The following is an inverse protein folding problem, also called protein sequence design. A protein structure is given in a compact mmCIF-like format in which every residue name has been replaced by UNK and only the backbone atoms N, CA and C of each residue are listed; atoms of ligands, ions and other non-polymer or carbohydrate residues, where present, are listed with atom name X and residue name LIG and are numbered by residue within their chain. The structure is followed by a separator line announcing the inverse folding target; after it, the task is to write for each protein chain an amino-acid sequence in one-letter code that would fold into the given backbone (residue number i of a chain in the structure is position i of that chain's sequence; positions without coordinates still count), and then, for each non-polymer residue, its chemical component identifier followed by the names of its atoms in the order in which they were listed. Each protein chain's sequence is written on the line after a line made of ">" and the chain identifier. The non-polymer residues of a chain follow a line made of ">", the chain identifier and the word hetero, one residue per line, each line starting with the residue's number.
data_IF_770697104842
#
_entry.id   IF_770697104842
#
_cell.length_a   1.000
_cell.length_b   1.000
_cell.length_c   1.000
_cell.angle_alpha   90.00
_cell.angle_beta   90.00
_cell.angle_gamma   90.00
#
_symmetry.space_group_name_H-M   'P 1'
#
loop_
_entity.id
_entity.type
_entity.pdbx_description
1 polymer ?
#
# COMPACT_ATOMS: atom_id res chain seq x y z
N UNK A 1 -3.94 5.09 -11.91
CA UNK A 1 -3.93 3.82 -11.38
C UNK A 1 -4.22 3.79 -10.15
N UNK A 2 -5.73 3.04 -9.95
CA UNK A 2 -6.69 3.98 -8.75
C UNK A 2 -6.49 2.53 -8.08
N UNK A 3 -5.93 3.03 -7.05
CA UNK A 3 -5.97 1.75 -5.83
C UNK A 3 -7.44 1.84 -5.14
N UNK A 4 -7.42 0.10 -4.93
CA UNK A 4 -8.69 -0.14 -4.76
C UNK A 4 -8.89 0.40 -2.83
N UNK A 5 -10.14 0.54 -2.39
CA UNK A 5 -10.62 0.72 -1.37
C UNK A 5 -10.06 0.02 -0.02
N UNK A 6 -9.08 -0.63 -0.51
CA UNK A 6 -8.40 -1.95 0.13
C UNK A 6 -6.66 -1.06 1.11
N UNK A 7 -6.32 0.05 0.65
CA UNK A 7 -5.78 0.73 1.40
C UNK A 7 -6.01 0.98 2.51
N UNK A 8 -6.83 1.26 3.21
CA UNK A 8 -7.37 1.47 4.65
C UNK A 8 -7.63 0.11 6.08
N UNK A 9 -7.35 -1.05 4.74
CA UNK A 9 -7.50 -2.00 5.51
C UNK A 9 -6.81 -3.25 5.28
N UNK A 10 -5.55 -2.68 4.49
CA UNK A 10 -4.25 -3.47 3.83
C UNK A 10 -2.93 -2.30 4.28
N UNK A 11 -1.61 -3.30 3.64
CA UNK A 11 -0.36 -2.86 3.66
C UNK A 11 -0.67 -1.70 2.67
N UNK A 12 -0.30 -0.37 2.73
CA UNK A 12 -0.09 0.42 1.86
C UNK A 12 0.92 0.31 0.92
N UNK A 13 0.16 -0.06 -0.21
CA UNK A 13 1.36 0.00 -1.89
C UNK A 13 2.35 0.92 -2.14
N UNK A 14 3.78 1.17 -1.88
CA UNK A 14 4.38 2.07 -2.50
C UNK A 14 4.91 2.27 -3.80
N UNK A 15 5.19 3.05 -4.53
CA UNK A 15 6.07 2.86 -5.53
C UNK A 15 7.32 2.59 -5.40
N UNK A 16 7.93 1.15 -5.93
CA UNK A 16 8.97 0.66 -5.99
C UNK A 16 9.97 1.54 -6.38
N UNK A 17 9.94 2.62 -7.16
CA UNK A 17 11.14 3.63 -7.64
C UNK A 17 11.16 4.63 -6.02
N UNK A 18 10.69 4.65 -5.75
CA UNK A 18 10.34 5.75 -4.52
C UNK A 18 10.80 4.84 -3.18
N UNK A 19 10.34 3.66 -2.95
CA UNK A 19 11.10 2.80 -1.94
C UNK A 19 12.59 2.51 -2.33
N UNK A 20 13.26 2.21 -3.19
CA UNK A 20 14.66 2.02 -3.91
C UNK A 20 15.27 3.29 -3.96
N UNK A 21 14.93 4.41 -4.18
CA UNK A 21 15.73 5.90 -4.03
C UNK A 21 16.05 5.87 -2.80
N UNK A 22 15.08 5.78 -2.05
CA UNK A 22 15.61 5.80 -0.33
C UNK A 22 16.28 4.51 0.69
N UNK A 23 16.05 3.65 -0.02
CA UNK A 23 16.38 2.55 0.66
C UNK A 23 16.00 2.20 1.51
N UNK A 24 14.47 1.66 1.27
CA UNK A 24 13.62 1.89 2.32
C UNK A 24 13.30 0.35 2.85
N UNK A 25 13.83 -1.04 2.34
CA UNK A 25 13.74 -2.07 2.63
C UNK A 25 14.04 -2.67 4.04
N UNK A 26 13.24 -2.80 4.38
CA UNK A 26 13.33 -3.58 6.17
C UNK A 26 13.38 -2.40 6.99
N UNK A 27 13.63 -1.46 6.64
CA UNK A 27 13.66 -0.33 7.35
C UNK A 27 12.60 0.34 8.60
N UNK A 28 13.02 0.80 9.67
CA UNK A 28 12.19 1.70 10.41
C UNK A 28 11.65 3.24 9.75
N UNK A 29 10.53 3.36 9.47
CA UNK A 29 10.26 5.01 8.91
C UNK A 29 8.77 5.70 9.99
N UNK A 30 9.46 7.13 10.14
CA UNK A 30 8.53 7.72 10.70
C UNK A 30 7.87 8.45 10.18
N UNK A 31 6.27 8.56 10.06
CA UNK A 31 5.31 9.03 9.21
C UNK A 31 4.73 10.29 10.67
N UNK A 32 5.35 11.85 10.07
CA UNK A 32 5.07 12.81 10.57
C UNK A 32 4.00 13.50 10.23
N UNK A 33 3.05 14.08 10.73
CA UNK A 33 2.28 14.91 10.26
C UNK A 33 2.43 16.53 10.43
N UNK A 34 1.74 17.63 10.35
CA UNK A 34 2.35 18.99 10.35
C UNK A 34 2.34 19.36 11.72
N UNK A 35 1.58 18.78 12.47
CA UNK A 35 1.10 18.83 14.22
C UNK A 35 2.01 18.44 14.87
N UNK A 36 3.12 17.85 14.43
CA UNK A 36 4.30 17.23 15.14
C UNK A 36 4.41 15.72 15.59
N UNK A 37 3.34 15.30 15.11
CA UNK A 37 2.74 13.86 15.97
C UNK A 37 3.57 12.83 14.74
N UNK A 38 3.77 12.02 15.09
CA UNK A 38 4.62 10.95 14.60
C UNK A 38 4.33 9.17 14.95
N UNK A 39 4.55 8.81 13.58
CA UNK A 39 3.99 7.32 13.65
C UNK A 39 5.16 6.59 13.14
N UNK A 40 5.80 5.31 14.19
CA UNK A 40 6.89 4.54 13.47
C UNK A 40 5.78 3.49 12.47
N UNK A 41 6.91 3.10 11.41
CA UNK A 41 6.35 2.21 10.47
C UNK A 41 7.46 1.46 10.03
N UNK A 42 7.06 0.45 9.17
CA UNK A 42 8.21 -0.68 8.66
C UNK A 42 8.30 -0.43 7.11
N UNK A 43 8.53 0.02 6.64
CA UNK A 43 8.79 -0.46 4.89
C UNK A 43 8.79 -1.89 4.22
N UNK A 44 8.83 -2.76 3.69
CA UNK A 44 9.19 -3.71 3.31
C UNK A 44 8.83 -3.84 1.75
N UNK A 45 10.57 -4.03 1.50
CA UNK A 45 10.56 -4.69 -0.47
C UNK A 45 10.32 -6.12 -0.12
N UNK A 46 9.55 -6.65 -1.07
CA UNK A 46 9.71 -7.87 -1.14
C UNK A 46 9.46 -8.65 -2.42
N UNK A 47 9.67 -9.13 -3.12
CA UNK A 47 9.30 -9.81 -4.31
C UNK A 47 7.96 -10.95 -4.35
N UNK A 48 7.43 -10.60 -5.13
CA UNK A 48 6.73 -11.53 -5.18
C UNK A 48 7.04 -12.41 -5.65
N UNK A 49 6.88 -14.07 -5.28
CA UNK A 49 6.96 -15.18 -5.64
C UNK A 49 5.68 -15.38 -5.92
N UNK A 50 4.83 -15.01 -7.02
CA UNK A 50 3.99 -15.67 -7.47
C UNK A 50 3.90 -17.41 -8.28
N UNK A 51 3.36 -18.32 -6.87
CA UNK A 51 3.04 -19.60 -7.87
C UNK A 51 2.39 -19.65 -8.84
N UNK A 52 2.97 -20.03 -9.92
CA UNK A 52 2.78 -20.15 -11.03
C UNK A 52 1.18 -20.94 -11.34
N UNK A 53 0.18 -21.06 -11.96
CA UNK A 53 -0.72 -22.29 -12.37
C UNK A 53 -1.33 -22.19 -14.08
N UNK A 54 -1.14 -22.89 -14.03
CA UNK A 54 -1.09 -24.06 -15.47
C UNK A 54 -2.07 -24.68 -15.24
N UNK A 55 -3.50 -24.48 -16.04
CA UNK A 55 -3.99 -25.04 -16.62
C UNK A 55 -3.96 -25.88 -17.99
N UNK A 56 -3.16 -27.50 -17.47
CA UNK A 56 -2.62 -28.84 -18.78
C UNK A 56 -4.07 -29.14 -18.67
N UNK A 57 -4.03 -29.83 -19.91
CA UNK A 57 -5.08 -30.76 -20.25
C UNK A 57 -5.73 -32.09 -19.14
N UNK A 58 -4.66 -32.30 -18.59
CA UNK A 58 -4.07 -33.62 -17.21
C UNK A 58 -4.82 -32.63 -15.77
N UNK A 59 -4.95 -31.43 -15.86
CA UNK A 59 -5.20 -30.67 -14.16
C UNK A 59 -4.67 -29.37 -14.19
N UNK A 60 -4.47 -29.35 -12.77
CA UNK A 60 -4.19 -27.67 -12.74
C UNK A 60 -2.26 -27.85 -11.81
N UNK A 61 -1.29 -27.74 -12.86
CA UNK A 61 -0.09 -28.07 -12.28
C UNK A 61 0.68 -26.72 -11.60
N UNK A 62 0.67 -26.44 -10.44
CA UNK A 62 1.62 -25.32 -9.60
C UNK A 62 3.52 -25.68 -9.86
N UNK A 63 3.79 -24.61 -10.52
CA UNK A 63 4.84 -24.17 -10.63
C UNK A 63 5.52 -23.15 -9.72
N UNK A 64 6.86 -23.46 -9.06
CA UNK A 64 7.80 -22.29 -8.75
C UNK A 64 8.02 -21.72 -10.04
N UNK A 65 7.58 -20.31 -10.46
CA UNK A 65 8.75 -20.35 -11.72
C UNK A 65 9.92 -19.54 -11.54
N UNK A 66 11.14 -19.62 -12.44
CA UNK A 66 12.50 -20.10 -12.19
C UNK A 66 12.64 -18.03 -11.30
N UNK A 67 13.84 -18.02 -10.89
CA UNK A 67 14.05 -16.66 -10.26
C UNK A 67 14.06 -15.52 -10.99
N UNK A 68 14.64 -15.51 -12.05
CA UNK A 68 15.01 -14.87 -12.90
C UNK A 68 13.30 -14.01 -14.16
N UNK A 69 12.46 -15.05 -13.63
CA UNK A 69 11.03 -14.59 -14.32
C UNK A 69 10.41 -13.45 -13.41
N UNK A 70 10.61 -13.30 -12.11
CA UNK A 70 9.99 -12.08 -11.34
C UNK A 70 11.13 -11.00 -10.98
N UNK A 71 10.46 -10.14 -11.76
CA UNK A 71 10.53 -8.40 -11.51
C UNK A 71 10.05 -7.12 -10.94
N UNK A 72 8.88 -7.99 -10.23
CA UNK A 72 7.73 -7.26 -9.72
C UNK A 72 7.89 -7.33 -8.30
N UNK A 73 9.13 -6.48 -8.15
CA UNK A 73 9.16 -5.94 -6.57
C UNK A 73 7.92 -4.83 -6.35
N UNK A 74 7.43 -5.41 -4.93
CA UNK A 74 6.40 -4.60 -4.27
C UNK A 74 6.93 -4.09 -3.30
N UNK A 75 6.96 -2.86 -3.01
CA UNK A 75 7.54 -1.95 -1.57
C UNK A 75 6.03 -1.50 -0.91
N UNK A 76 6.03 -1.80 0.45
CA UNK A 76 4.63 -1.57 0.82
C UNK A 76 5.11 -0.81 2.44
N UNK A 77 4.28 -0.15 2.98
CA UNK A 77 4.47 0.13 4.83
C UNK A 77 3.51 -1.28 5.50
N UNK A 78 3.50 -1.94 5.77
CA UNK A 78 2.83 -2.93 6.77
C UNK A 78 1.94 -2.75 7.35
N UNK A 79 0.92 -3.59 7.60
CA UNK A 79 -0.32 -3.15 8.20
C UNK A 79 -0.29 -2.75 9.45
N UNK A 80 -0.03 -2.48 10.12
CA UNK A 80 0.19 -2.56 11.54
C UNK A 80 0.48 -0.99 11.36
N UNK A 81 1.60 -0.72 11.57
CA UNK A 81 1.83 1.11 11.24
C UNK A 81 1.35 1.79 10.67
N UNK A 82 0.55 1.30 9.42
CA UNK A 82 0.04 2.07 8.44
C UNK A 82 -1.34 1.69 8.63
N UNK A 83 -2.35 0.95 8.99
CA UNK A 83 -3.64 1.14 10.08
C UNK A 83 -3.92 1.74 10.81
N UNK A 84 -2.71 2.07 11.93
CA UNK A 84 -2.46 2.75 13.19
C UNK A 84 -2.95 4.43 12.70
N UNK A 85 -2.00 4.97 11.76
CA UNK A 85 -1.62 6.35 11.06
C UNK A 85 -2.60 6.71 10.78
N UNK A 86 -3.81 5.26 9.70
CA UNK A 86 -4.67 6.37 9.00
C UNK A 86 -5.90 6.16 10.45
N UNK A 87 -6.32 5.22 10.88
CA UNK A 87 -7.13 5.34 12.22
C UNK A 87 -6.76 6.45 12.80
N UNK A 88 -5.85 6.89 13.16
CA UNK A 88 -5.23 8.27 14.24
C UNK A 88 -5.82 9.24 13.97
N UNK A 89 -5.68 9.25 12.16
CA UNK A 89 -5.99 10.28 11.48
C UNK A 89 -6.58 10.63 10.80
N UNK A 90 -8.02 9.52 11.04
CA UNK A 90 -9.04 9.87 10.23
C UNK A 90 -8.92 9.80 8.98
N UNK A 91 -8.37 9.21 7.96
CA UNK A 91 -8.29 9.04 6.72
C UNK A 91 -9.79 8.18 6.18
N UNK A 92 -10.68 8.28 4.98
CA UNK A 92 -11.39 7.87 4.46
C UNK A 92 -10.96 7.33 3.20
N UNK A 93 -11.72 6.13 2.32
CA UNK A 93 -11.19 6.27 1.05
C UNK A 93 -11.72 7.31 0.06
N UNK A 94 -10.79 7.62 -0.93
CA UNK A 94 -10.32 8.55 -1.81
C UNK A 94 -9.66 9.73 -1.05
N UNK A 95 -9.11 9.89 0.19
CA UNK A 95 -7.86 10.63 -0.03
C UNK A 95 -6.94 10.38 0.43
N UNK A 96 -5.92 11.71 -0.26
CA UNK A 96 -4.68 11.27 -0.79
C UNK A 96 -3.66 11.55 0.31
N UNK A 97 -2.87 10.93 0.63
CA UNK A 97 -1.47 11.33 1.15
C UNK A 97 -0.39 11.54 0.49
N UNK A 98 0.49 12.97 0.52
CA UNK A 98 1.40 13.17 -0.09
C UNK A 98 3.02 12.85 1.19
N UNK A 99 3.65 12.16 0.89
CA UNK A 99 4.87 11.69 1.55
C UNK A 99 6.02 12.41 0.91
N UNK A 100 6.09 13.83 2.23
CA UNK A 100 7.49 14.76 1.84
C UNK A 100 8.92 14.31 2.82
N UNK A 101 10.24 13.61 2.03
CA UNK A 101 11.17 13.47 2.94
C UNK A 101 11.50 14.45 3.99
N UNK A 102 11.86 14.62 5.27
CA UNK A 102 12.52 15.62 6.07
C UNK A 102 13.44 15.65 6.49
N UNK A 103 14.08 13.96 6.76
CA UNK A 103 15.39 13.38 7.56
C UNK A 103 15.25 11.89 6.72
N UNK A 104 17.01 11.84 6.42
CA UNK A 104 17.55 10.62 6.04
C UNK A 104 18.14 9.85 6.98
N UNK A 105 18.60 10.32 8.01
CA UNK A 105 19.72 10.16 8.98
C UNK A 105 19.13 10.30 10.59
N UNK A 106 19.44 10.50 11.25
CA UNK A 106 19.48 8.77 11.72
C UNK A 106 18.59 7.94 11.66
N UNK A 107 17.36 8.07 11.31
CA UNK A 107 15.86 7.88 11.45
C UNK A 107 15.67 8.30 10.13
N UNK A 108 14.88 7.48 9.19
CA UNK A 108 13.99 8.30 7.82
C UNK A 108 12.83 8.55 8.23
N UNK A 109 12.40 9.76 8.20
CA UNK A 109 11.15 10.71 8.71
C UNK A 109 10.55 11.39 7.51
N UNK A 110 9.36 11.11 6.88
CA UNK A 110 8.67 11.46 5.55
C UNK A 110 7.50 12.25 6.72
N UNK A 111 7.41 13.46 5.97
CA UNK A 111 6.17 14.48 6.55
C UNK A 111 4.92 13.97 5.40
N UNK A 112 3.57 13.99 5.85
CA UNK A 112 2.68 13.30 5.68
C UNK A 112 1.69 14.42 5.41
N UNK A 113 1.19 14.73 4.13
CA UNK A 113 0.33 15.41 4.28
C UNK A 113 -1.14 14.91 3.48
N UNK A 114 -2.28 15.17 4.35
CA UNK A 114 -3.19 14.82 4.32
C UNK A 114 -4.36 15.61 3.38
N UNK A 115 -4.71 14.99 1.97
CA UNK A 115 -5.36 15.77 1.53
C UNK A 115 -6.99 15.11 1.09
N UNK A 116 -8.17 15.34 1.96
CA UNK A 116 -9.08 15.44 1.78
C UNK A 116 -9.80 15.24 0.95
N UNK A 117 -10.88 13.95 0.30
CA UNK A 117 -11.24 14.01 -1.01
C UNK A 117 -12.72 14.63 -0.64
N UNK A 118 -12.89 15.23 -2.02
CA UNK A 118 -14.14 15.75 -2.26
C UNK A 118 -15.47 14.95 -2.55
N UNK A 119 -16.86 15.50 -1.71
CA UNK A 119 -17.86 14.32 -1.65
C UNK A 119 -17.82 13.91 -3.16
N UNK A 120 -17.96 14.38 -3.95
CA UNK A 120 -18.03 13.74 -5.56
C UNK A 120 -17.14 12.50 -5.19
N UNK A 121 -16.00 12.64 -4.98
CA UNK A 121 -15.13 11.68 -5.05
C UNK A 121 -15.42 10.13 -3.97
N UNK A 122 -15.80 10.90 -2.69
CA UNK A 122 -16.35 9.96 -1.81
C UNK A 122 -17.46 9.10 -2.26
N UNK A 123 -18.49 9.80 -2.88
CA UNK A 123 -19.20 9.32 -3.30
C UNK A 123 -19.26 8.15 -4.42
N UNK A 124 -18.52 8.67 -5.24
CA UNK A 124 -18.04 7.53 -6.33
C UNK A 124 -17.19 6.28 -6.31
N UNK A 125 -16.00 5.89 -4.69
CA UNK A 125 -15.56 4.69 -3.56
C UNK A 125 -16.81 4.32 -3.74
N UNK A 126 -17.50 5.07 -2.49
CA UNK A 126 -18.79 4.63 -1.84
C UNK A 126 -19.43 3.45 -2.83
N UNK A 127 -19.90 3.93 -3.78
CA UNK A 127 -20.55 3.08 -5.38
C UNK A 127 -20.26 2.30 -5.58
N UNK A 128 -18.79 2.33 -5.67
CA UNK A 128 -17.98 1.28 -6.29
C UNK A 128 -18.32 -0.10 -5.30
N UNK A 129 -17.97 0.71 -4.19
CA UNK A 129 -17.68 -0.41 -2.74
C UNK A 129 -18.84 -1.18 -2.57
N UNK A 130 -20.07 -0.43 -2.84
CA UNK A 130 -21.25 -0.92 -2.63
C UNK A 130 -21.73 -2.46 -4.11
N UNK A 131 -21.38 -1.67 -4.85
CA UNK A 131 -20.89 -2.67 -6.20
C UNK A 131 -20.64 -3.72 -6.20
N UNK A 132 -19.60 -3.64 -5.79
CA UNK A 132 -18.32 -4.70 -5.95
C UNK A 132 -19.21 -5.95 -4.72
N UNK A 133 -20.05 -5.25 -3.61
CA UNK A 133 -20.64 -6.11 -2.48
C UNK A 133 -22.02 -6.80 -3.11
N UNK A 134 -22.38 -6.21 -4.09
CA UNK A 134 -23.48 -6.98 -4.54
C UNK A 134 -23.25 -7.96 -5.55
N UNK A 135 -22.17 -8.08 -5.91
CA UNK A 135 -21.39 -8.95 -6.66
C UNK A 135 -21.79 -10.78 -6.21
N UNK A 136 -22.07 -10.60 -5.41
CA UNK A 136 -22.35 -12.26 -5.08
C UNK A 136 -23.02 -12.80 -6.07
N UNK A 137 -22.85 -13.20 -7.17
CA UNK A 137 -23.59 -14.18 -7.92
C UNK A 137 -24.11 -15.28 -7.41
N UNK A 138 -25.51 -16.01 -7.43
CA UNK A 138 -25.45 -16.79 -6.60
C UNK A 138 -25.51 -17.94 -6.69
#
# INVERSE_FOLDING_TARGET
>A
MMQEPSYLTTALKLDINFAQKYNLSSRNVNLQIPNGSTWPVICSVTNIEEDGIRYTREGVARYRYPSWCIREEVARIRYRGWIKFATDNGLQVGDTCVFEMIKQQPEITFLVHIIQATYATKLHFNNISQNMKLRRIP
#
